data_IF_465668236330
#
_entry.id   IF_465668236330
#
_cell.length_a   1.000
_cell.length_b   1.000
_cell.length_c   1.000
_cell.angle_alpha   90.00
_cell.angle_beta   90.00
_cell.angle_gamma   90.00
#
_symmetry.space_group_name_H-M   'P 1'
#
loop_
_entity.id
_entity.type
_entity.pdbx_description
1 polymer ?
#
# COMPACT_ATOMS: atom_id res chain seq x y z
N UNK A 1 3.51 7.65 -19.74
CA UNK A 1 4.98 7.61 -18.99
C UNK A 1 4.07 6.80 -17.68
N UNK A 2 5.05 5.47 -17.05
CA UNK A 2 5.41 5.75 -15.51
C UNK A 2 4.65 6.07 -14.64
N UNK A 3 3.34 6.40 -14.50
CA UNK A 3 2.46 6.89 -13.21
C UNK A 3 4.07 6.31 -11.80
N UNK A 4 4.54 7.40 -11.30
CA UNK A 4 5.04 6.55 -9.38
C UNK A 4 4.15 6.11 -8.97
N UNK A 5 4.57 5.97 -7.58
CA UNK A 5 3.87 4.85 -6.54
C UNK A 5 2.92 5.90 -5.69
N UNK A 6 3.73 6.89 -5.76
CA UNK A 6 3.23 8.33 -4.73
C UNK A 6 1.91 8.64 -5.97
N UNK A 7 2.24 8.83 -7.01
CA UNK A 7 1.12 9.56 -8.00
C UNK A 7 0.00 8.55 -8.22
N UNK A 8 -0.27 7.24 -8.14
CA UNK A 8 -1.32 5.94 -7.62
C UNK A 8 -1.99 6.60 -6.88
N UNK A 9 -0.96 6.57 -5.75
CA UNK A 9 -1.33 6.42 -4.37
C UNK A 9 -2.36 7.39 -4.17
N UNK A 10 -1.86 9.27 -5.30
CA UNK A 10 -2.79 10.27 -5.01
C UNK A 10 -3.88 10.06 -5.82
N UNK A 11 -4.07 9.99 -6.66
CA UNK A 11 -4.77 9.31 -7.92
C UNK A 11 -5.81 8.04 -7.28
N UNK A 12 -5.60 7.17 -6.63
CA UNK A 12 -6.75 6.14 -5.89
C UNK A 12 -6.87 6.24 -4.52
N UNK A 13 -6.40 7.64 -4.45
CA UNK A 13 -6.95 7.54 -2.51
C UNK A 13 -5.91 5.95 -1.62
N UNK A 14 -5.07 5.95 -1.96
CA UNK A 14 -4.38 4.73 -1.24
C UNK A 14 -3.89 5.19 0.38
N UNK A 15 -4.00 4.54 1.05
CA UNK A 15 -3.78 5.17 2.50
C UNK A 15 -1.84 5.05 2.36
N UNK A 16 -1.29 5.59 3.28
CA UNK A 16 -0.08 5.81 3.75
C UNK A 16 0.08 4.37 4.08
N UNK A 17 1.17 4.01 3.60
CA UNK A 17 1.68 2.45 4.25
C UNK A 17 2.75 2.74 5.86
N UNK A 18 2.04 3.20 6.61
CA UNK A 18 2.42 3.31 7.67
C UNK A 18 2.69 2.35 8.85
N UNK A 19 4.04 1.54 9.09
CA UNK A 19 4.28 0.75 9.80
C UNK A 19 4.06 0.44 11.21
N UNK A 20 3.65 1.93 11.88
CA UNK A 20 3.79 2.32 13.06
C UNK A 20 2.35 1.84 13.95
N UNK A 21 1.87 1.33 12.72
CA UNK A 21 0.00 0.27 12.94
C UNK A 21 0.68 -1.29 13.36
N UNK A 22 1.63 -1.63 12.97
CA UNK A 22 2.27 -2.71 13.34
C UNK A 22 3.35 -2.66 14.46
N UNK A 23 3.19 -1.71 15.32
CA UNK A 23 3.64 -1.25 16.86
C UNK A 23 3.16 -1.68 17.70
N UNK A 24 3.31 -2.69 18.26
CA UNK A 24 2.40 -2.73 19.96
C UNK A 24 3.11 -3.14 20.92
N UNK A 25 2.98 -2.19 21.95
CA UNK A 25 4.25 -2.50 22.95
C UNK A 25 5.73 -2.32 22.40
N UNK A 26 5.81 -1.04 22.11
CA UNK A 26 7.33 -0.92 21.42
C UNK A 26 7.86 -1.91 20.54
N UNK A 27 7.36 -2.99 20.59
CA UNK A 27 7.74 -4.07 19.33
C UNK A 27 6.68 -3.85 18.08
N UNK A 28 7.57 -4.13 16.99
CA UNK A 28 7.15 -4.46 15.38
C UNK A 28 6.66 -5.91 15.50
N UNK A 29 5.79 -5.87 15.61
CA UNK A 29 4.52 -7.16 15.48
C UNK A 29 4.97 -7.32 14.04
N UNK A 30 5.96 -8.50 13.49
CA UNK A 30 5.86 -8.74 12.08
C UNK A 30 4.67 -9.83 11.45
N UNK A 31 4.08 -10.69 12.34
CA UNK A 31 2.75 -11.37 11.80
C UNK A 31 1.54 -10.31 11.37
N UNK A 32 1.47 -8.69 12.11
CA UNK A 32 0.59 -8.08 11.79
C UNK A 32 1.29 -6.51 10.41
N UNK A 33 2.79 -7.02 10.77
CA UNK A 33 3.39 -5.98 9.37
C UNK A 33 3.36 -6.94 8.25
N UNK A 34 3.44 -8.40 8.19
CA UNK A 34 3.03 -9.28 6.94
C UNK A 34 1.51 -8.97 5.90
N UNK A 35 0.74 -9.22 7.45
CA UNK A 35 -0.66 -9.55 6.77
C UNK A 35 -0.85 -7.56 6.54
N UNK A 36 0.02 -6.44 6.89
CA UNK A 36 -0.68 -4.94 6.27
C UNK A 36 0.39 -5.36 5.12
N UNK A 37 1.37 -5.67 4.98
CA UNK A 37 2.17 -6.03 3.71
C UNK A 37 1.42 -6.47 2.39
N UNK A 38 0.78 -6.99 2.70
CA UNK A 38 -0.33 -8.28 1.92
C UNK A 38 -1.48 -7.25 0.93
N UNK A 39 -1.86 -6.97 2.22
CA UNK A 39 -2.56 -6.40 1.73
C UNK A 39 -2.83 -4.97 1.09
N UNK A 40 -1.76 -3.82 1.90
CA UNK A 40 -1.05 -3.16 1.27
C UNK A 40 -0.83 -3.15 -0.43
N UNK A 41 -0.23 -4.53 -0.54
CA UNK A 41 0.79 -4.39 -1.98
C UNK A 41 -0.92 -5.40 -2.73
N UNK A 42 -1.66 -5.89 -2.52
CA UNK A 42 -2.79 -6.30 -3.23
C UNK A 42 -3.53 -4.92 -3.36
N UNK A 43 -4.17 -4.01 -2.85
CA UNK A 43 -4.64 -2.79 -3.15
C UNK A 43 -3.76 -1.78 -3.75
N UNK A 44 -2.21 -2.05 -3.78
CA UNK A 44 -1.18 -1.35 -4.81
C UNK A 44 -1.41 -1.82 -6.29
N UNK A 45 -1.56 -3.11 -6.37
CA UNK A 45 -1.84 -3.96 -7.58
C UNK A 45 -3.05 -3.37 -7.94
N UNK A 46 -4.55 -3.21 -7.56
CA UNK A 46 -5.34 -3.21 -8.06
C UNK A 46 -5.49 -2.07 -8.83
N UNK A 47 -4.69 -0.81 -7.56
CA UNK A 47 -4.57 0.81 -8.95
C UNK A 47 -3.90 0.63 -9.63
N UNK A 48 -2.70 -0.29 -9.76
CA UNK A 48 -1.78 0.18 -10.91
C UNK A 48 -2.30 -1.08 -12.12
N UNK A 49 -3.31 -1.86 -11.84
CA UNK A 49 -4.15 -2.23 -13.07
C UNK A 49 -5.01 -1.30 -13.73
N UNK A 50 -5.89 -0.75 -12.76
CA UNK A 50 -6.56 0.05 -12.78
C UNK A 50 -6.25 1.23 -13.77
N UNK A 51 -5.11 1.46 -13.27
CA UNK A 51 -4.15 2.79 -13.83
C UNK A 51 -3.66 2.60 -15.57
N UNK A 52 -3.25 1.04 -15.41
CA UNK A 52 -3.29 0.49 -16.91
C UNK A 52 -4.28 0.21 -17.83
N UNK A 53 -5.59 -0.17 -17.38
CA UNK A 53 -6.73 -0.51 -17.77
C UNK A 53 -7.41 1.28 -18.38
N UNK A 54 -7.02 2.35 -17.60
CA UNK A 54 -7.67 3.65 -17.95
C UNK A 54 -7.08 4.23 -18.93
N UNK A 55 -5.83 3.62 -19.45
CA UNK A 55 -5.14 4.65 -20.44
C UNK A 55 -5.31 3.76 -22.28
#
# INVERSE_FOLDING_TARGET
>A
GAMTSEQIRKKFNLPAYDSSHCEIDGKTDMDLLGKYHDEYSKLLNDAIKKAKESE
#
